data_IF_182613413355
#
_entry.id   IF_182613413355
#
_cell.length_a   1.000
_cell.length_b   1.000
_cell.length_c   1.000
_cell.angle_alpha   90.00
_cell.angle_beta   90.00
_cell.angle_gamma   90.00
#
_symmetry.space_group_name_H-M   'P 1'
#
loop_
_entity.id
_entity.type
_entity.pdbx_description
1 polymer ?
#
# COMPACT_ATOMS: atom_id res chain seq x y z
N UNK A 1 -1.13 -16.55 -18.55
CA UNK A 1 -1.89 -14.88 -19.04
C UNK A 1 -1.94 -15.27 -20.68
N UNK A 2 -2.57 -15.14 -21.59
CA UNK A 2 -1.84 -14.41 -22.90
C UNK A 2 -2.22 -13.27 -23.22
N UNK A 3 -0.99 -12.45 -24.02
CA UNK A 3 -1.74 -10.61 -23.76
C UNK A 3 -1.38 -10.64 -25.75
N UNK A 4 -2.02 -9.96 -26.11
CA UNK A 4 -2.55 -9.22 -27.82
C UNK A 4 -2.74 -10.78 -28.65
N UNK A 5 -3.72 -11.25 -28.66
CA UNK A 5 -4.31 -12.00 -29.50
C UNK A 5 -5.21 -11.60 -30.26
N UNK A 6 -4.86 -10.76 -31.38
CA UNK A 6 -6.34 -10.15 -31.93
C UNK A 6 -6.73 -9.26 -31.48
N UNK A 7 -8.36 -9.28 -31.36
CA UNK A 7 -9.04 -8.77 -30.46
C UNK A 7 -9.13 -9.07 -29.12
N UNK A 8 -8.32 -10.01 -28.41
CA UNK A 8 -8.41 -9.90 -27.18
C UNK A 8 -7.12 -9.58 -26.61
N UNK A 9 -7.24 -8.60 -26.14
CA UNK A 9 -6.34 -7.76 -25.14
C UNK A 9 -5.59 -8.52 -24.08
N UNK A 10 -6.40 -9.39 -23.17
CA UNK A 10 -5.69 -10.25 -22.11
C UNK A 10 -6.81 -11.44 -21.95
N UNK A 11 -6.68 -12.38 -21.66
CA UNK A 11 -6.93 -13.28 -21.28
C UNK A 11 -6.31 -13.92 -19.75
N UNK A 12 -6.67 -14.01 -19.09
CA UNK A 12 -5.52 -14.39 -17.66
C UNK A 12 -6.23 -15.65 -16.82
N UNK A 13 -6.12 -16.93 -16.74
CA UNK A 13 -6.43 -17.83 -15.87
C UNK A 13 -5.88 -17.93 -14.84
N UNK A 14 -6.14 -18.57 -13.79
CA UNK A 14 -5.96 -18.97 -12.00
C UNK A 14 -6.19 -17.66 -11.20
N UNK A 15 -4.66 -17.53 -10.84
CA UNK A 15 -4.49 -16.36 -9.47
C UNK A 15 -4.48 -14.93 -10.29
N UNK A 16 -4.53 -13.96 -10.43
CA UNK A 16 -5.14 -12.44 -11.14
C UNK A 16 -5.21 -11.68 -9.82
N UNK A 17 -4.88 -10.04 -10.25
CA UNK A 17 -5.55 -8.79 -9.77
C UNK A 17 -6.31 -7.99 -10.97
N UNK A 18 -6.91 -7.18 -10.45
CA UNK A 18 -7.57 -6.16 -11.07
C UNK A 18 -7.39 -4.83 -10.36
N UNK A 19 -7.44 -4.05 -11.33
CA UNK A 19 -7.12 -2.50 -10.89
C UNK A 19 -8.15 -2.14 -11.98
N UNK A 20 -9.61 -1.08 -11.55
CA UNK A 20 -10.56 -0.62 -12.69
C UNK A 20 -11.02 0.29 -11.99
N UNK A 21 -10.90 1.76 -12.80
CA UNK A 21 -11.01 2.90 -12.65
C UNK A 21 -9.88 3.60 -11.54
N UNK A 22 -10.33 4.40 -10.64
CA UNK A 22 -9.55 4.77 -9.62
C UNK A 22 -9.51 4.32 -8.49
N UNK A 23 -10.37 2.55 -8.20
CA UNK A 23 -9.98 1.66 -7.41
C UNK A 23 -11.28 2.15 -6.21
N UNK A 24 -12.09 2.44 -6.42
CA UNK A 24 -13.22 3.18 -5.64
C UNK A 24 -13.93 1.88 -4.98
N UNK A 25 -14.38 1.01 -5.91
CA UNK A 25 -15.11 -0.67 -6.12
C UNK A 25 -14.06 -1.61 -6.01
N UNK A 26 -12.96 -1.62 -7.31
CA UNK A 26 -12.26 -2.63 -7.34
C UNK A 26 -10.82 -2.45 -7.83
N UNK A 27 -9.93 -2.52 -7.17
CA UNK A 27 -8.68 -2.35 -7.08
C UNK A 27 -7.96 -3.86 -5.87
N UNK A 28 -7.08 -4.62 -6.46
CA UNK A 28 -6.38 -5.23 -5.62
C UNK A 28 -4.87 -5.51 -5.86
N UNK A 29 -4.54 -4.05 -6.57
CA UNK A 29 -3.12 -3.87 -6.92
C UNK A 29 -2.20 -3.36 -5.25
N UNK A 30 -1.16 -3.33 -5.20
CA UNK A 30 -0.55 -2.50 -4.60
C UNK A 30 -0.23 -1.02 -4.72
N UNK A 31 -0.81 -0.06 -3.74
CA UNK A 31 -0.64 0.98 -3.30
C UNK A 31 0.74 1.84 -3.18
N UNK A 32 1.61 3.01 -3.89
CA UNK A 32 2.58 3.11 -3.44
C UNK A 32 3.29 4.48 -2.53
N UNK A 33 1.90 4.80 -1.95
CA UNK A 33 1.60 6.13 -1.35
C UNK A 33 1.41 7.27 -1.87
N UNK A 34 1.05 8.21 -1.08
CA UNK A 34 0.76 9.82 -1.39
C UNK A 34 1.39 10.16 -2.79
N UNK A 35 2.45 10.32 -2.20
CA UNK A 35 3.49 10.96 -3.07
C UNK A 35 3.47 10.55 -4.67
N UNK A 36 3.11 9.52 -4.92
CA UNK A 36 2.92 8.49 -6.10
C UNK A 36 2.14 8.94 -7.41
N UNK A 37 1.05 9.23 -6.08
CA UNK A 37 -0.02 9.94 -7.33
C UNK A 37 0.46 11.46 -8.15
N UNK A 38 1.38 12.15 -7.86
CA UNK A 38 1.99 13.24 -8.49
C UNK A 38 2.47 12.88 -10.08
N UNK A 39 3.42 11.44 -10.32
CA UNK A 39 3.48 10.72 -11.10
C UNK A 39 2.70 9.45 -11.98
N UNK A 40 1.55 9.42 -11.18
CA UNK A 40 0.86 8.07 -12.19
C UNK A 40 -0.85 9.15 -12.07
N UNK A 41 -0.89 9.84 -12.09
CA UNK A 41 -2.31 10.18 -12.82
C UNK A 41 -2.32 10.08 -13.86
N UNK A 42 -3.85 9.83 -14.69
CA UNK A 42 -3.42 9.75 -16.21
C UNK A 42 -3.16 8.53 -16.58
N UNK A 43 -2.59 7.62 -15.40
CA UNK A 43 -2.26 6.33 -15.91
C UNK A 43 -2.70 5.61 -16.71
N UNK A 44 -2.97 4.33 -17.41
CA UNK A 44 -4.13 3.65 -17.40
C UNK A 44 -4.18 3.00 -16.55
N UNK A 45 -5.91 2.85 -16.27
CA UNK A 45 -6.10 2.42 -14.75
C UNK A 45 -6.63 0.59 -14.89
N UNK A 46 -7.37 0.60 -15.74
CA UNK A 46 -8.13 -1.21 -16.28
C UNK A 46 -6.83 -1.71 -16.39
N UNK A 47 -6.10 -2.80 -15.64
CA UNK A 47 -5.41 -3.65 -15.37
C UNK A 47 -5.56 -5.06 -15.39
N UNK A 48 -5.53 -5.52 -15.92
CA UNK A 48 -5.13 -7.20 -15.09
C UNK A 48 -3.85 -7.47 -15.62
N UNK A 49 -3.50 -8.10 -14.04
CA UNK A 49 -1.77 -8.84 -13.99
C UNK A 49 -2.32 -10.18 -13.29
N UNK A 50 -1.45 -10.88 -13.80
CA UNK A 50 -0.89 -12.84 -12.93
C UNK A 50 -0.55 -12.00 -11.23
N UNK A 51 -1.05 -13.10 -10.30
CA UNK A 51 -0.82 -12.48 -8.85
C UNK A 51 0.88 -13.38 -9.22
N UNK A 52 1.61 -12.62 -8.88
CA UNK A 52 3.09 -12.98 -8.74
C UNK A 52 3.91 -12.19 -7.42
N UNK A 53 2.60 -12.22 -6.27
CA UNK A 53 3.38 -11.56 -4.73
C UNK A 53 3.05 -13.01 -3.91
N UNK A 54 4.06 -13.30 -2.78
CA UNK A 54 3.66 -13.99 -2.11
C UNK A 54 2.45 -13.29 -0.97
N UNK A 55 1.83 -13.15 -1.27
CA UNK A 55 0.48 -12.82 -0.54
C UNK A 55 -0.16 -13.59 -0.62
N UNK A 56 -0.85 -14.43 0.42
CA UNK A 56 -2.08 -15.58 -0.10
C UNK A 56 -2.89 -15.14 0.62
N UNK A 57 -3.87 -13.81 0.29
CA UNK A 57 -4.98 -13.00 0.59
C UNK A 57 -5.11 -11.82 -0.61
N UNK A 58 -4.13 -11.49 -1.24
CA UNK A 58 -4.91 -10.15 -1.93
C UNK A 58 -5.06 -10.37 -3.38
N UNK A 59 -5.53 -11.51 -4.03
CA UNK A 59 -5.60 -11.67 -5.29
C UNK A 59 -7.01 -12.57 -5.55
N UNK A 60 -7.72 -12.70 -6.65
CA UNK A 60 -8.60 -12.88 -7.40
C UNK A 60 -8.00 -14.28 -7.68
N UNK A 61 -9.32 -15.27 -7.75
CA UNK A 61 -8.66 -16.82 -8.48
C UNK A 61 -10.31 -17.08 -9.49
N UNK A 62 -9.56 -17.21 -10.54
CA UNK A 62 -10.74 -17.88 -11.53
C UNK A 62 -10.27 -17.02 -13.24
N UNK A 63 -11.10 -16.44 -14.02
CA UNK A 63 -10.95 -16.14 -15.04
C UNK A 63 -10.82 -14.58 -15.14
N UNK A 64 -10.49 -13.80 -16.05
CA UNK A 64 -10.73 -12.57 -16.07
C UNK A 64 -10.20 -12.27 -17.87
N UNK A 65 -10.52 -11.88 -18.46
CA UNK A 65 -11.02 -11.54 -20.28
C UNK A 65 -11.21 -9.76 -20.61
N UNK A 66 -10.35 -9.41 -21.20
CA UNK A 66 -10.75 -7.90 -22.34
C UNK A 66 -10.34 -8.20 -23.19
N UNK A 67 -11.61 -8.23 -23.97
CA UNK A 67 -11.86 -7.75 -25.54
C UNK A 67 -12.08 -6.28 -26.11
N UNK A 68 -11.22 -6.01 -27.34
CA UNK A 68 -11.83 -4.98 -27.88
C UNK A 68 -13.14 -5.06 -29.20
N UNK A 69 -13.95 -4.63 -28.62
CA UNK A 69 -15.41 -4.88 -29.50
C UNK A 69 -14.84 -3.71 -30.85
N UNK A 70 -14.32 -2.49 -30.43
CA UNK A 70 -14.33 -1.40 -31.80
C UNK A 70 -13.09 -0.65 -31.31
N UNK A 71 -12.37 -0.05 -32.38
CA UNK A 71 -11.16 0.82 -31.72
C UNK A 71 -11.45 1.75 -30.61
N UNK A 72 -11.09 1.87 -29.65
CA UNK A 72 -11.11 2.77 -28.21
C UNK A 72 -12.00 2.08 -27.39
N UNK A 73 -13.28 1.05 -27.91
CA UNK A 73 -13.92 0.34 -26.73
C UNK A 73 -13.27 -0.83 -26.30
N UNK A 74 -13.16 -1.31 -25.42
CA UNK A 74 -12.52 -2.52 -24.49
C UNK A 74 -13.56 -2.94 -23.65
N UNK A 75 -13.81 -4.59 -23.73
CA UNK A 75 -15.11 -4.91 -22.62
C UNK A 75 -14.05 -5.70 -21.76
N UNK A 76 -14.40 -5.77 -20.56
CA UNK A 76 -13.75 -6.86 -19.51
C UNK A 76 -14.63 -7.46 -18.97
N UNK A 77 -14.51 -8.85 -19.11
CA UNK A 77 -14.89 -9.94 -17.70
C UNK A 77 -14.00 -10.53 -17.02
N UNK A 78 -14.65 -10.57 -15.61
CA UNK A 78 -13.79 -11.31 -14.31
C UNK A 78 -15.02 -11.97 -13.78
N UNK A 79 -14.49 -13.56 -13.31
CA UNK A 79 -14.90 -14.71 -12.26
C UNK A 79 -13.52 -14.50 -11.49
N UNK A 80 -13.99 -15.13 -10.11
CA UNK A 80 -13.37 -15.09 -9.04
C UNK A 80 -13.94 -16.24 -8.12
N UNK A 81 -13.72 -17.52 -7.77
CA UNK A 81 -13.89 -18.21 -7.11
C UNK A 81 -12.73 -18.36 -6.08
N UNK A 82 -13.33 -18.55 -4.46
CA UNK A 82 -11.66 -18.07 -3.45
C UNK A 82 -12.32 -18.98 -2.42
N UNK A 83 -11.63 -19.86 -1.66
CA UNK A 83 -11.67 -19.92 -0.12
C UNK A 83 -11.11 -18.53 0.83
N UNK A 84 -11.73 -18.82 1.67
CA UNK A 84 -11.09 -17.60 2.72
C UNK A 84 -10.53 -17.45 4.22
N UNK A 85 -9.97 -16.84 4.78
CA UNK A 85 -10.08 -17.19 6.16
C UNK A 85 -10.78 -16.38 6.80
N UNK A 86 -11.25 -16.41 8.03
CA UNK A 86 -12.47 -15.66 8.88
C UNK A 86 -12.47 -15.92 9.89
N UNK A 87 -12.73 -15.09 11.26
CA UNK A 87 -12.70 -15.21 12.38
C UNK A 87 -14.54 -15.19 12.38
N UNK A 88 -15.33 -16.04 12.78
CA UNK A 88 -16.45 -15.96 12.74
C UNK A 88 -17.24 -15.71 14.00
N UNK A 89 -18.53 -15.19 14.29
CA UNK A 89 -19.25 -14.93 15.10
C UNK A 89 -20.11 -16.58 16.33
N UNK A 90 -20.16 -16.32 17.11
CA UNK A 90 -20.88 -16.96 17.93
C UNK A 90 -22.05 -17.97 17.16
N UNK A 91 -23.17 -16.87 16.42
CA UNK A 91 -24.30 -17.28 15.85
C UNK A 91 -23.22 -17.85 13.86
N UNK A 92 -22.38 -18.36 14.09
CA UNK A 92 -21.83 -18.90 12.84
C UNK A 92 -21.90 -18.34 11.62
N UNK A 93 -22.14 -17.00 11.90
CA UNK A 93 -21.48 -16.07 10.25
C UNK A 93 -20.08 -15.14 10.35
N UNK A 94 -19.93 -15.07 9.32
CA UNK A 94 -18.21 -13.91 9.17
C UNK A 94 -18.13 -12.79 10.41
N UNK A 95 -17.29 -13.01 11.59
CA UNK A 95 -17.16 -11.56 11.92
C UNK A 95 -16.09 -10.50 11.60
N UNK A 96 -15.28 -11.09 11.14
CA UNK A 96 -13.85 -10.52 10.35
C UNK A 96 -13.31 -11.70 9.32
N UNK A 97 -13.04 -10.91 8.41
CA UNK A 97 -12.00 -11.73 7.33
C UNK A 97 -10.83 -11.60 7.31
N UNK A 98 -9.77 -12.48 7.49
CA UNK A 98 -8.60 -12.29 7.57
C UNK A 98 -7.79 -12.36 7.14
N UNK A 99 -7.35 -10.55 6.50
CA UNK A 99 -6.34 -10.47 5.54
C UNK A 99 -4.72 -10.31 5.71
N UNK A 100 -4.41 -11.11 6.90
CA UNK A 100 -2.54 -11.53 7.24
C UNK A 100 -2.79 -12.89 6.24
N UNK A 101 -3.00 -13.62 6.09
CA UNK A 101 -2.82 -15.14 5.33
C UNK A 101 -1.71 -16.36 6.37
N UNK A 102 -1.45 -15.65 7.47
CA UNK A 102 -0.77 -16.74 8.81
C UNK A 102 -1.00 -17.42 9.32
N UNK A 103 -1.04 -18.49 9.55
CA UNK A 103 -0.89 -19.98 10.10
C UNK A 103 -0.38 -20.29 10.53
N UNK A 104 0.49 -19.51 11.72
CA UNK A 104 1.48 -20.13 12.45
C UNK A 104 0.84 -20.81 14.10
N UNK A 105 -0.61 -20.67 14.17
CA UNK A 105 -0.91 -20.86 15.72
C UNK A 105 -2.33 -21.65 15.28
N UNK A 106 -2.54 -22.53 16.45
CA UNK A 106 -3.62 -23.32 16.60
C UNK A 106 -4.62 -22.41 16.42
N UNK A 107 -4.87 -21.21 16.77
CA UNK A 107 -6.01 -20.24 16.57
C UNK A 107 -5.77 -20.00 15.14
N UNK A 108 -4.96 -19.69 14.56
CA UNK A 108 -4.84 -18.87 12.99
C UNK A 108 -4.96 -20.07 12.10
N UNK A 109 -4.55 -21.15 12.39
CA UNK A 109 -5.28 -22.84 11.82
C UNK A 109 -6.44 -22.87 11.78
N UNK A 110 -7.07 -22.53 12.91
CA UNK A 110 -8.67 -22.87 12.99
C UNK A 110 -9.18 -21.78 12.29
N UNK A 111 -8.76 -20.96 11.52
CA UNK A 111 -9.74 -19.71 10.88
C UNK A 111 -9.39 -19.64 9.21
N UNK A 112 -8.56 -21.02 9.17
CA UNK A 112 -8.10 -21.06 7.73
C UNK A 112 -9.12 -22.01 6.30
N UNK A 113 -9.47 -20.98 5.47
CA UNK A 113 -10.57 -21.70 4.41
C UNK A 113 -11.92 -21.72 4.97
N UNK A 114 -12.27 -20.92 6.05
CA UNK A 114 -13.55 -21.31 6.76
C UNK A 114 -15.18 -21.29 5.89
N UNK A 115 -14.69 -20.11 4.94
CA UNK A 115 -15.55 -19.97 3.89
C UNK A 115 -14.89 -19.55 2.76
N UNK A 116 -16.35 -19.13 2.00
CA UNK A 116 -15.82 -18.97 0.35
C UNK A 116 -16.57 -17.74 -0.41
N UNK A 117 -15.58 -17.29 -0.82
CA UNK A 117 -16.24 -15.99 -1.62
C UNK A 117 -16.22 -16.18 -3.17
N UNK A 118 -17.38 -16.01 -3.75
CA UNK A 118 -17.71 -15.43 -5.43
C UNK A 118 -18.09 -14.10 -5.75
N UNK A 119 -17.11 -13.48 -6.70
CA UNK A 119 -17.34 -12.44 -7.24
C UNK A 119 -17.55 -12.47 -9.00
N UNK A 120 -18.16 -11.74 -9.65
CA UNK A 120 -18.39 -11.65 -11.18
C UNK A 120 -18.78 -10.09 -11.15
N UNK A 121 -17.87 -9.93 -12.50
CA UNK A 121 -18.42 -8.65 -12.75
C UNK A 121 -18.01 -8.39 -13.92
N UNK A 122 -17.64 -6.71 -14.71
CA UNK A 122 -17.75 -6.52 -15.94
C UNK A 122 -17.28 -4.56 -15.78
N UNK A 123 -16.25 -4.08 -16.79
CA UNK A 123 -16.01 -2.95 -17.09
C UNK A 123 -16.24 -2.75 -18.85
N UNK A 124 -16.74 -1.62 -19.10
CA UNK A 124 -16.80 -0.98 -20.59
C UNK A 124 -15.93 -0.05 -19.98
N UNK A 125 -15.10 -0.47 -21.41
CA UNK A 125 -14.33 1.37 -21.35
C UNK A 125 -13.90 1.87 -22.26
N UNK A 126 -14.66 3.42 -23.15
CA UNK A 126 -13.88 4.04 -23.99
C UNK A 126 -13.20 4.77 -23.99
N UNK A 127 -12.07 4.84 -25.12
CA UNK A 127 -10.89 6.08 -25.11
C UNK A 127 -10.56 6.81 -26.86
N UNK A 128 -10.59 7.86 -26.71
CA UNK A 128 -10.27 8.19 -27.73
C UNK A 128 -9.70 9.89 -27.81
N UNK A 129 -8.39 10.46 -28.58
CA UNK A 129 -8.12 11.55 -28.41
C UNK A 129 -7.92 12.12 -27.10
N UNK A 130 -7.30 11.57 -26.32
CA UNK A 130 -7.24 11.69 -24.69
C UNK A 130 -8.50 11.35 -23.73
N UNK A 131 -9.16 11.45 -24.20
CA UNK A 131 -10.66 10.87 -23.09
C UNK A 131 -10.84 9.65 -22.94
N UNK A 132 -11.37 9.61 -21.87
CA UNK A 132 -11.79 7.98 -21.43
C UNK A 132 -12.78 8.36 -20.43
N UNK A 133 -14.13 7.00 -21.08
CA UNK A 133 -14.56 6.99 -19.86
C UNK A 133 -14.96 5.65 -19.70
N UNK A 134 -15.39 5.16 -18.27
CA UNK A 134 -15.77 3.90 -18.02
C UNK A 134 -16.59 3.42 -17.15
N UNK A 135 -17.20 2.64 -17.05
CA UNK A 135 -18.04 1.96 -15.95
C UNK A 135 -17.91 0.68 -15.98
N UNK A 136 -17.72 0.22 -14.18
CA UNK A 136 -17.26 -0.87 -13.90
C UNK A 136 -18.72 -1.53 -13.25
N UNK A 137 -19.00 -2.58 -13.07
CA UNK A 137 -19.70 -3.41 -11.58
C UNK A 137 -19.37 -4.74 -11.36
N UNK A 138 -19.76 -4.86 -10.48
CA UNK A 138 -19.48 -6.25 -9.67
C UNK A 138 -20.73 -6.86 -8.96
N UNK A 139 -20.70 -8.16 -8.56
CA UNK A 139 -21.69 -8.87 -8.01
C UNK A 139 -20.58 -10.03 -7.39
N UNK A 140 -20.80 -9.58 -5.39
CA UNK A 140 -19.89 -11.09 -4.85
C UNK A 140 -21.00 -11.44 -3.56
N UNK A 141 -21.01 -12.75 -3.58
CA UNK A 141 -21.34 -13.68 -2.37
C UNK A 141 -20.26 -13.95 -1.88
N UNK A 142 -21.00 -14.49 -0.27
CA UNK A 142 -20.34 -15.15 0.75
C UNK A 142 -21.06 -16.66 0.80
N UNK A 143 -20.47 -17.59 1.01
CA UNK A 143 -21.00 -18.90 1.54
C UNK A 143 -21.69 -18.52 3.02
N UNK A 144 -20.83 -17.97 3.53
CA UNK A 144 -21.43 -17.30 5.51
C UNK A 144 -21.73 -15.66 5.35
N UNK A 145 -23.01 -15.12 6.26
CA UNK A 145 -23.40 -14.12 6.18
C UNK A 145 -22.16 -13.46 6.74
N UNK A 146 -21.82 -11.99 6.55
CA UNK A 146 -21.18 -11.39 7.19
C UNK A 146 -21.67 -10.52 8.08
N UNK A 147 -21.17 -10.99 9.32
CA UNK A 147 -21.91 -10.90 10.83
C UNK A 147 -20.64 -9.51 11.50
N UNK A 148 -20.69 -8.48 11.42
CA UNK A 148 -19.42 -7.41 12.15
C UNK A 148 -20.52 -7.59 13.48
N UNK A 149 -19.64 -7.53 14.43
CA UNK A 149 -19.75 -6.24 15.70
C UNK A 149 -20.16 -5.56 15.79
N UNK A 150 -21.90 -4.84 15.58
CA UNK A 150 -22.33 -3.13 15.37
C UNK A 150 -22.32 -2.54 16.70
N UNK A 151 -22.30 -3.35 17.37
CA UNK A 151 -21.93 -2.52 19.43
C UNK A 151 -20.54 -1.73 19.15
N UNK A 152 -19.73 -1.99 18.50
CA UNK A 152 -18.23 -0.86 18.44
C UNK A 152 -18.48 -0.27 17.13
N UNK A 153 -18.81 1.59 17.57
CA UNK A 153 -19.15 2.45 16.96
C UNK A 153 -18.39 2.80 15.46
N UNK A 154 -17.29 2.20 15.10
CA UNK A 154 -16.26 2.86 14.05
C UNK A 154 -16.75 1.25 12.72
N UNK A 155 -17.74 -0.30 13.80
CA UNK A 155 -18.03 -1.13 12.55
C UNK A 155 -19.96 -0.85 12.24
N UNK A 156 -20.54 0.20 12.34
CA UNK A 156 -21.51 0.74 12.61
C UNK A 156 -22.49 0.74 11.06
N UNK A 157 -22.05 0.55 9.98
CA UNK A 157 -21.58 0.61 8.67
C UNK A 157 -21.10 -0.35 7.77
N UNK A 158 -20.19 -1.20 9.00
CA UNK A 158 -19.76 -2.21 8.12
C UNK A 158 -21.08 -3.01 7.28
N UNK A 159 -20.59 -3.81 5.98
CA UNK A 159 -21.40 -4.83 5.54
C UNK A 159 -21.98 -6.19 6.29
N UNK A 160 -23.35 -5.89 6.11
CA UNK A 160 -23.94 -7.37 6.55
C UNK A 160 -24.22 -7.97 5.36
N UNK A 161 -24.55 -9.53 5.87
CA UNK A 161 -25.58 -10.23 5.25
C UNK A 161 -24.25 -11.45 3.93
N UNK A 162 -25.21 -11.59 3.12
CA UNK A 162 -24.58 -12.63 1.93
C UNK A 162 -23.82 -12.37 1.12
N UNK A 163 -24.55 -11.13 -0.02
CA UNK A 163 -24.37 -11.07 -1.20
C UNK A 163 -24.50 -9.13 -1.10
N UNK A 164 -23.77 -9.07 -1.95
CA UNK A 164 -23.26 -7.46 -2.06
C UNK A 164 -22.89 -6.94 -3.81
N UNK A 165 -23.40 -5.52 -4.35
CA UNK A 165 -23.11 -5.36 -5.51
C UNK A 165 -22.24 -3.93 -5.27
N UNK A 166 -21.54 -3.16 -6.64
CA UNK A 166 -20.73 -2.05 -6.52
C UNK A 166 -20.34 -1.83 -7.86
N UNK A 167 -21.14 -0.61 -8.49
CA UNK A 167 -21.12 0.43 -9.60
C UNK A 167 -20.67 1.31 -9.57
N UNK A 168 -19.36 1.21 -10.50
CA UNK A 168 -18.92 2.84 -10.48
C UNK A 168 -18.82 3.16 -11.98
N UNK A 169 -18.45 4.49 -12.20
CA UNK A 169 -18.35 5.74 -13.59
C UNK A 169 -17.22 5.90 -12.93
N UNK A 170 -16.04 5.96 -14.32
CA UNK A 170 -14.88 6.40 -14.29
C UNK A 170 -14.52 7.48 -15.66
N UNK A 171 -13.78 8.16 -15.55
CA UNK A 171 -13.71 9.16 -16.55
C UNK A 171 -12.11 10.16 -15.97
N UNK A 172 -11.81 10.67 -17.18
CA UNK A 172 -10.59 11.21 -17.50
C UNK A 172 -10.27 11.78 -18.64
N UNK A 173 -9.25 12.92 -18.67
CA UNK A 173 -8.64 13.36 -20.21
C UNK A 173 -7.37 13.79 -20.15
N UNK A 174 -6.62 13.36 -20.76
CA UNK A 174 -5.53 13.79 -20.94
C UNK A 174 -4.38 14.60 -22.10
N UNK A 175 -4.16 15.44 -21.87
CA UNK A 175 -3.76 16.41 -22.95
C UNK A 175 -2.35 16.80 -22.58
N UNK A 176 -1.45 17.58 -23.96
CA UNK A 176 0.11 18.09 -23.19
C UNK A 176 0.51 18.86 -21.80
N UNK A 177 -1.06 19.78 -21.56
CA UNK A 177 -0.82 20.10 -20.18
C UNK A 177 -1.98 19.85 -18.92
N UNK A 178 -3.15 19.13 -19.55
CA UNK A 178 -3.82 19.11 -18.44
C UNK A 178 -3.56 17.10 -18.39
N UNK A 179 -4.53 16.78 -17.06
CA UNK A 179 -4.62 15.38 -16.82
C UNK A 179 -5.50 15.75 -16.38
N UNK A 180 -6.61 14.86 -16.08
CA UNK A 180 -7.91 14.95 -15.23
C UNK A 180 -8.11 13.19 -15.10
N UNK A 181 -8.66 13.01 -13.38
CA UNK A 181 -9.24 11.79 -13.88
C UNK A 181 -10.18 12.02 -12.66
N UNK A 182 -11.26 11.03 -12.68
CA UNK A 182 -12.50 11.17 -11.88
C UNK A 182 -13.07 9.85 -11.71
N UNK A 183 -13.48 9.39 -10.45
CA UNK A 183 -14.79 8.17 -10.35
C UNK A 183 -15.38 8.31 -9.48
N UNK A 184 -17.08 8.10 -9.71
CA UNK A 184 -17.72 7.66 -9.14
C UNK A 184 -18.73 6.93 -9.12
N UNK A 185 -18.70 6.23 -7.40
CA UNK A 185 -19.06 4.63 -7.29
C UNK A 185 -20.36 4.99 -6.27
N UNK A 186 -21.13 3.73 -6.23
CA UNK A 186 -22.60 2.99 -5.18
C UNK A 186 -22.09 2.37 -5.46
N UNK A 187 -23.24 1.01 -4.39
CA UNK A 187 -23.59 -0.23 -3.85
C UNK A 187 -24.88 -0.05 -3.14
N UNK A 188 -24.79 -1.57 -2.80
CA UNK A 188 -26.14 -1.89 -1.80
C UNK A 188 -26.27 -1.11 -0.51
N UNK A 189 -25.16 0.08 0.17
CA UNK A 189 -25.09 0.79 0.88
C UNK A 189 -26.22 2.04 0.28
N UNK A 190 -26.36 2.19 -0.92
CA UNK A 190 -27.37 3.23 -1.25
C UNK A 190 -26.46 4.90 -0.93
N UNK A 191 -25.10 4.72 -0.56
CA UNK A 191 -24.62 5.61 -0.48
C UNK A 191 -23.45 5.88 -1.82
N UNK A 192 -22.33 7.12 -1.66
CA UNK A 192 -21.66 7.30 -3.23
C UNK A 192 -20.37 7.63 -2.19
N UNK A 193 -19.43 7.22 -3.15
CA UNK A 193 -17.96 7.72 -2.95
C UNK A 193 -17.53 8.13 -4.25
N UNK A 194 -16.77 9.45 -4.14
CA UNK A 194 -16.20 9.88 -5.38
C UNK A 194 -14.98 10.39 -5.17
N UNK A 195 -13.60 10.40 -6.18
CA UNK A 195 -12.70 10.72 -6.53
C UNK A 195 -12.38 11.49 -7.39
N UNK A 196 -12.09 12.70 -7.19
CA UNK A 196 -11.84 13.88 -8.56
C UNK A 196 -10.36 14.35 -8.44
N UNK A 197 -9.38 14.17 -9.39
CA UNK A 197 -7.85 14.72 -9.82
C UNK A 197 -7.88 15.19 -10.77
N UNK A 198 -7.25 16.83 -10.68
CA UNK A 198 -6.40 17.63 -11.89
C UNK A 198 -5.30 18.02 -11.67
N UNK A 199 -4.50 17.63 -12.49
CA UNK A 199 -3.02 18.21 -13.14
C UNK A 199 -2.70 19.52 -13.96
N UNK A 200 -1.93 20.11 -13.84
CA UNK A 200 -1.52 21.09 -15.01
C UNK A 200 -0.39 21.37 -14.57
N UNK A 201 -0.11 21.40 -15.56
CA UNK A 201 1.80 21.58 -16.27
C UNK A 201 1.61 23.07 -16.42
N UNK A 202 2.55 24.02 -15.98
CA UNK A 202 2.72 25.12 -16.12
C UNK A 202 3.75 25.32 -16.80
N UNK A 203 4.46 24.51 -16.66
CA UNK A 203 5.93 24.67 -17.52
C UNK A 203 6.41 23.43 -17.26
N UNK A 204 8.07 23.05 -18.26
CA UNK A 204 8.32 21.33 -18.17
C UNK A 204 9.42 20.90 -16.95
N UNK A 205 9.18 22.40 -16.17
CA UNK A 205 10.13 22.54 -14.89
C UNK A 205 9.51 22.14 -13.61
N UNK A 206 7.77 23.02 -14.06
CA UNK A 206 6.47 22.76 -12.61
C UNK A 206 5.10 22.23 -13.20
N UNK A 207 4.84 21.37 -11.93
CA UNK A 207 3.46 20.74 -12.18
C UNK A 207 2.50 21.12 -10.95
N UNK A 208 1.64 21.54 -10.46
CA UNK A 208 0.83 21.03 -9.58
C UNK A 208 -0.35 19.99 -9.67
N UNK A 209 -0.76 19.44 -8.37
CA UNK A 209 -2.00 18.49 -9.00
C UNK A 209 -2.67 18.64 -7.78
N UNK A 210 -4.41 18.95 -7.95
CA UNK A 210 -5.25 18.76 -6.67
C UNK A 210 -6.17 17.65 -6.88
N UNK A 211 -6.55 16.90 -5.69
CA UNK A 211 -6.79 15.98 -6.05
C UNK A 211 -8.56 16.13 -5.04
N UNK A 212 -9.75 15.70 -5.17
CA UNK A 212 -10.49 16.04 -3.76
C UNK A 212 -11.40 14.20 -3.97
N UNK A 213 -11.26 14.11 -2.38
CA UNK A 213 -12.67 13.18 -2.43
C UNK A 213 -13.50 12.96 -1.58
N UNK A 214 -14.48 12.31 -1.57
CA UNK A 214 -15.84 12.28 -0.52
C UNK A 214 -15.92 10.43 -0.17
N UNK A 215 -15.76 10.21 0.43
CA UNK A 215 -16.34 8.73 1.08
C UNK A 215 -17.36 8.79 2.14
N UNK A 216 -18.83 8.36 1.39
CA UNK A 216 -19.79 8.37 2.62
C UNK A 216 -19.33 8.00 4.15
N UNK A 217 -20.02 7.90 5.12
CA UNK A 217 -19.73 7.01 6.24
C UNK A 217 -20.34 5.57 5.87
N UNK A 218 -21.48 5.40 5.15
CA UNK A 218 -22.17 4.31 5.18
C UNK A 218 -21.53 3.70 3.77
N UNK A 219 -20.72 4.03 3.11
CA UNK A 219 -20.41 3.43 1.69
C UNK A 219 -19.40 2.53 1.77
N UNK A 220 -19.49 1.13 1.32
CA UNK A 220 -18.31 0.18 1.46
C UNK A 220 -18.57 -0.45 0.07
N UNK A 221 -17.32 -0.52 0.27
CA UNK A 221 -16.49 -2.01 -1.09
C UNK A 221 -15.35 -3.02 -0.69
N UNK A 222 -16.04 -3.75 -0.25
CA UNK A 222 -15.19 -5.06 -0.16
C UNK A 222 -13.85 -5.46 -0.59
N UNK A 223 -13.65 -4.65 -1.63
CA UNK A 223 -12.18 -4.59 -3.05
C UNK A 223 -12.11 -3.60 -3.14
N UNK A 224 -12.64 -2.85 -2.86
CA UNK A 224 -12.05 -1.33 -3.02
C UNK A 224 -10.15 -1.12 -2.31
N UNK A 225 -9.40 -0.35 -2.75
CA UNK A 225 -8.43 0.40 -2.32
C UNK A 225 -8.07 1.55 -3.24
N UNK A 226 -8.28 2.51 -2.92
CA UNK A 226 -8.19 3.99 -3.39
C UNK A 226 -7.42 4.83 -2.66
N UNK A 227 -7.22 6.12 -3.34
CA UNK A 227 -6.30 6.96 -2.94
C UNK A 227 -7.10 7.60 -1.26
N UNK A 228 -6.83 7.32 -0.44
CA UNK A 228 -7.08 7.52 1.05
C UNK A 228 -6.37 7.42 2.32
N UNK A 229 -6.55 8.32 3.07
CA UNK A 229 -5.69 8.51 4.43
C UNK A 229 -6.14 6.99 5.03
N UNK A 230 -7.67 7.07 5.51
CA UNK A 230 -8.00 5.70 5.91
C UNK A 230 -7.51 4.26 5.47
N UNK A 231 -7.37 3.19 5.95
CA UNK A 231 -7.17 2.01 5.24
C UNK A 231 -8.72 1.46 4.48
N UNK A 232 -9.54 2.04 4.48
CA UNK A 232 -10.76 1.61 3.22
C UNK A 232 -11.43 2.66 3.14
N UNK A 233 -12.06 3.09 1.99
CA UNK A 233 -12.93 3.60 0.96
C UNK A 233 -13.90 3.84 1.62
N UNK A 234 -14.39 4.51 3.26
CA UNK A 234 -15.38 4.67 3.58
C UNK A 234 -15.27 6.19 4.76
N UNK A 235 -16.41 6.42 4.97
CA UNK A 235 -16.01 7.76 5.95
C UNK A 235 -14.52 8.96 6.07
N UNK A 236 -14.60 9.15 4.66
CA UNK A 236 -13.54 10.67 4.29
C UNK A 236 -13.74 11.52 3.65
N UNK A 237 -13.59 12.78 3.95
CA UNK A 237 -13.85 13.64 2.78
C UNK A 237 -12.13 14.94 2.94
N UNK A 238 -11.60 14.89 2.31
CA UNK A 238 -10.15 15.39 1.66
C UNK A 238 -9.99 16.04 0.69
N UNK A 239 -8.92 16.63 0.96
CA UNK A 239 -8.39 17.36 -0.13
C UNK A 239 -7.11 17.67 -0.66
N UNK A 240 -6.45 16.86 -1.43
CA UNK A 240 -5.06 16.61 -1.67
C UNK A 240 -4.30 18.32 -2.90
N UNK A 241 -3.09 18.93 -1.93
CA UNK A 241 -2.33 19.27 -3.13
C UNK A 241 -0.82 19.25 -3.12
N UNK A 242 -0.72 18.59 -4.69
CA UNK A 242 0.83 18.26 -4.61
C UNK A 242 1.44 19.16 -5.97
N UNK A 243 2.61 18.98 -5.71
CA UNK A 243 3.47 20.22 -6.59
C UNK A 243 4.89 18.74 -7.25
N UNK A 244 5.01 19.03 -8.44
CA UNK A 244 6.24 18.51 -8.72
C UNK A 244 7.30 20.17 -9.60
N UNK A 245 8.37 20.01 -8.73
CA UNK A 245 9.29 21.38 -9.51
C UNK A 245 10.51 20.82 -9.66
N UNK A 246 10.99 21.38 -10.65
CA UNK A 246 12.67 21.31 -11.21
C UNK A 246 13.18 22.37 -11.30
N UNK A 247 13.64 23.45 -10.65
CA UNK A 247 14.17 24.79 -10.16
C UNK A 247 15.35 24.97 -10.93
N UNK A 248 16.28 23.64 -11.29
CA UNK A 248 17.59 24.09 -12.24
C UNK A 248 17.56 22.40 -12.63
N UNK A 249 18.57 22.47 -13.49
CA UNK A 249 19.45 20.93 -13.99
C UNK A 249 20.11 20.10 -12.52
N UNK A 250 19.68 19.13 -12.44
CA UNK A 250 19.86 18.21 -11.09
C UNK A 250 19.39 18.49 -10.20
N UNK A 251 18.06 19.02 -10.07
CA UNK A 251 17.43 19.11 -8.82
C UNK A 251 16.03 18.81 -9.17
N UNK A 252 15.09 17.66 -8.30
CA UNK A 252 13.84 17.63 -8.24
C UNK A 252 13.30 17.95 -6.93
N UNK A 253 12.48 18.58 -6.81
CA UNK A 253 11.70 19.12 -5.44
C UNK A 253 10.20 18.70 -5.55
N UNK A 254 9.90 17.66 -4.40
CA UNK A 254 8.11 16.83 -4.50
C UNK A 254 7.60 17.31 -3.30
N UNK A 255 6.16 17.98 -3.06
CA UNK A 255 5.50 17.45 -2.12
C UNK A 255 4.18 17.98 -2.22
N UNK A 256 3.87 17.69 -1.06
CA UNK A 256 2.20 18.03 -0.92
C UNK A 256 1.88 18.16 0.58
N UNK A 257 0.67 18.45 0.68
CA UNK A 257 -0.25 18.70 1.87
C UNK A 257 -1.53 17.95 1.41
N UNK A 258 -1.67 16.98 1.95
CA UNK A 258 -3.35 16.46 2.43
C UNK A 258 -3.71 16.17 3.53
N UNK A 259 -5.16 16.90 3.48
CA UNK A 259 -6.20 17.02 4.65
C UNK A 259 -7.45 15.98 4.63
N UNK A 260 -7.59 15.15 5.97
CA UNK A 260 -8.73 14.40 5.54
C UNK A 260 -9.54 14.69 7.00
N UNK A 261 -11.24 14.64 7.01
CA UNK A 261 -11.72 14.75 7.70
C UNK A 261 -12.61 13.27 8.16
N UNK A 262 -12.63 12.13 9.04
CA UNK A 262 -13.62 11.41 9.18
C UNK A 262 -14.51 12.30 10.00
N UNK A 263 -15.81 12.04 9.52
CA UNK A 263 -17.57 12.52 10.16
C UNK A 263 -17.63 11.69 11.59
N UNK A 264 -17.51 10.11 11.24
CA UNK A 264 -17.65 8.87 12.19
C UNK A 264 -16.24 8.41 13.02
N UNK A 265 -16.37 7.85 14.23
CA UNK A 265 -15.40 7.71 14.96
C UNK A 265 -15.02 6.18 14.70
N UNK A 266 -13.32 6.66 13.98
CA UNK A 266 -12.89 5.54 14.16
C UNK A 266 -11.98 4.44 15.22
N UNK A 267 -11.51 3.61 14.84
CA UNK A 267 -11.01 2.65 15.87
C UNK A 267 -10.07 3.53 16.85
N UNK A 268 -10.50 2.73 18.09
CA UNK A 268 -9.79 4.01 19.10
C UNK A 268 -10.15 5.56 19.19
N UNK A 269 -11.42 5.64 18.94
CA UNK A 269 -11.72 7.48 18.42
C UNK A 269 -13.17 7.45 19.06
N UNK A 270 -13.52 8.45 19.88
CA UNK A 270 -15.10 8.35 20.20
C UNK A 270 -16.05 9.15 19.51
N UNK A 271 -15.09 10.16 18.67
CA UNK A 271 -15.56 11.33 17.88
C UNK A 271 -15.14 11.36 16.67
N UNK A 272 -15.69 12.64 15.84
CA UNK A 272 -15.02 12.87 13.95
C UNK A 272 -13.69 13.33 14.66
N UNK A 273 -12.56 12.70 13.33
CA UNK A 273 -11.44 13.22 13.78
C UNK A 273 -10.84 13.58 12.26
N UNK A 274 -9.74 14.71 12.45
CA UNK A 274 -9.04 14.73 11.22
C UNK A 274 -7.78 14.72 11.12
N UNK A 275 -7.47 14.40 9.94
CA UNK A 275 -5.59 14.16 9.75
C UNK A 275 -5.07 15.11 8.87
N UNK A 276 -4.10 15.75 9.06
CA UNK A 276 -2.98 16.61 8.74
C UNK A 276 -1.66 15.83 7.71
N UNK A 277 -1.20 15.51 6.48
CA UNK A 277 -0.23 15.11 6.35
C UNK A 277 0.61 15.68 5.05
N UNK A 278 1.61 16.56 5.97
CA UNK A 278 2.50 16.90 4.49
C UNK A 278 3.76 16.64 4.40
N UNK A 279 4.24 16.58 2.88
CA UNK A 279 5.69 15.95 2.87
C UNK A 279 6.31 16.88 1.77
N UNK A 280 7.33 17.04 2.21
CA UNK A 280 8.44 17.44 1.18
C UNK A 280 9.64 16.88 1.12
N UNK A 281 10.08 16.45 0.07
CA UNK A 281 11.11 15.63 -0.89
C UNK A 281 11.82 16.49 -1.85
N UNK A 282 13.35 16.16 -1.34
CA UNK A 282 14.47 17.07 -2.26
C UNK A 282 15.30 16.27 -2.82
N UNK A 283 16.07 16.32 -4.36
CA UNK A 283 16.81 15.64 -4.85
C UNK A 283 17.95 16.35 -5.59
N UNK A 284 18.58 15.45 -5.36
CA UNK A 284 20.23 17.00 -6.28
C UNK A 284 20.60 15.26 -6.68
N UNK A 285 20.89 15.74 -7.92
CA UNK A 285 22.17 14.66 -8.38
C UNK A 285 22.91 14.95 -9.03
N UNK A 286 24.28 16.09 -8.79
CA UNK A 286 25.30 16.26 -9.07
C UNK A 286 25.75 15.45 -10.42
N UNK A 287 26.02 14.56 -10.47
CA UNK A 287 26.06 13.72 -11.75
C UNK A 287 24.86 12.18 -11.74
N UNK A 288 25.59 11.57 -12.77
CA UNK A 288 24.72 10.44 -13.00
C UNK A 288 25.21 9.27 -12.16
N UNK A 289 25.95 9.23 -11.42
CA UNK A 289 26.39 8.21 -10.24
C UNK A 289 25.73 8.14 -9.06
N UNK A 290 25.66 9.44 -8.56
CA UNK A 290 25.25 10.25 -6.93
C UNK A 290 23.94 11.10 -6.84
N UNK A 291 23.07 10.09 -6.00
CA UNK A 291 21.77 11.12 -5.68
C UNK A 291 21.74 11.49 -3.84
N UNK A 292 21.62 12.61 -3.91
CA UNK A 292 21.23 13.24 -2.76
C UNK A 292 19.92 13.26 -2.33
N UNK A 293 19.20 13.19 -1.42
CA UNK A 293 17.81 13.73 -0.66
C UNK A 293 17.71 13.65 0.47
N UNK A 294 17.00 14.41 0.79
CA UNK A 294 16.18 14.61 2.13
C UNK A 294 14.90 15.11 1.78
N UNK A 295 14.11 14.39 2.86
CA UNK A 295 12.93 13.98 3.05
C UNK A 295 12.24 14.71 4.36
N UNK A 296 11.29 15.17 4.23
CA UNK A 296 10.61 15.91 5.67
C UNK A 296 9.58 15.69 5.18
N UNK A 297 8.41 15.15 6.43
CA UNK A 297 7.13 14.79 6.29
C UNK A 297 6.45 14.89 8.13
N UNK A 298 5.62 15.94 7.77
CA UNK A 298 4.58 16.22 9.11
C UNK A 298 3.14 15.40 9.17
N UNK A 299 3.01 15.18 10.50
CA UNK A 299 1.71 14.10 10.46
C UNK A 299 0.73 14.59 11.44
N UNK A 300 -0.19 15.10 11.19
CA UNK A 300 -1.36 15.17 12.54
C UNK A 300 -2.68 13.87 12.38
N UNK A 301 -2.60 13.26 13.38
CA UNK A 301 -4.03 12.37 13.32
C UNK A 301 -3.99 11.62 14.44
N UNK A 302 -5.52 11.64 14.77
CA UNK A 302 -6.51 11.22 16.12
C UNK A 302 -5.40 11.94 17.49
N UNK A 303 -4.99 12.86 17.63
CA UNK A 303 -4.31 13.44 18.33
C UNK A 303 -3.21 12.92 18.83
N UNK A 304 -2.42 12.36 18.08
CA UNK A 304 -0.88 11.95 17.51
C UNK A 304 -0.33 12.19 16.67
N UNK A 305 0.96 13.67 16.75
CA UNK A 305 1.69 14.40 16.14
C UNK A 305 3.07 13.39 15.84
N UNK A 306 3.42 13.26 14.52
CA UNK A 306 4.57 12.61 13.94
C UNK A 306 5.51 13.49 13.10
N UNK A 307 6.44 13.92 13.38
CA UNK A 307 7.53 14.25 12.28
C UNK A 307 8.43 13.62 11.88
N UNK A 308 9.05 13.26 10.81
CA UNK A 308 9.92 12.19 10.40
C UNK A 308 10.73 13.39 9.51
N UNK A 309 12.23 12.88 9.71
CA UNK A 309 13.46 13.48 8.48
C UNK A 309 14.09 12.49 8.06
N UNK A 310 14.29 12.44 6.71
CA UNK A 310 15.34 11.76 6.57
C UNK A 310 16.13 12.28 5.79
N UNK A 311 17.49 11.86 5.42
CA UNK A 311 18.63 12.14 4.61
C UNK A 311 19.56 10.88 4.04
N UNK A 312 19.45 11.21 2.98
CA UNK A 312 20.20 9.60 2.09
C UNK A 312 21.19 9.85 1.11
N UNK A 313 22.16 9.77 0.58
CA UNK A 313 23.13 9.62 -0.24
C UNK A 313 23.01 8.36 -1.06
N UNK A 314 22.76 8.78 -2.27
CA UNK A 314 22.55 7.01 -2.99
C UNK A 314 24.01 7.16 -4.13
N UNK A 315 25.11 6.27 -4.37
CA UNK A 315 25.69 5.84 -5.05
C UNK A 315 25.40 4.46 -6.69
N UNK A 316 25.52 5.02 -7.51
CA UNK A 316 25.26 3.71 -8.35
C UNK A 316 26.32 3.92 -9.98
N UNK A 317 26.75 2.92 -9.79
CA UNK A 317 27.63 2.74 -11.38
C UNK A 317 27.24 1.20 -12.16
N UNK A 318 27.86 0.78 -12.70
CA UNK A 318 27.48 -0.40 -13.12
C UNK A 318 27.37 -1.87 -12.42
N UNK A 319 28.39 -1.84 -11.51
CA UNK A 319 28.69 -3.08 -10.74
C UNK A 319 28.49 -2.51 -9.05
N UNK A 320 28.31 -1.42 -8.80
CA UNK A 320 28.35 -1.05 -7.33
C UNK A 320 27.05 -0.33 -7.41
N UNK A 321 26.49 -0.48 -5.82
CA UNK A 321 25.61 0.57 -5.47
C UNK A 321 25.61 0.67 -4.19
N UNK A 322 25.95 1.78 -3.62
CA UNK A 322 25.49 1.88 -2.07
C UNK A 322 24.57 2.95 -1.90
N UNK A 323 23.90 2.90 -0.45
CA UNK A 323 22.97 3.83 -0.17
C UNK A 323 22.94 3.98 1.22
N UNK A 324 23.44 4.91 1.87
CA UNK A 324 23.48 5.70 3.09
C UNK A 324 22.30 6.29 3.35
N UNK A 325 21.23 6.08 4.37
CA UNK A 325 20.57 7.17 4.81
C UNK A 325 20.76 7.40 6.49
N UNK A 326 20.04 8.58 6.82
CA UNK A 326 19.62 8.52 8.49
C UNK A 326 18.68 9.20 8.97
N UNK A 327 17.72 8.56 9.02
CA UNK A 327 16.21 8.72 10.01
C UNK A 327 16.33 8.90 10.58
N UNK A 328 15.70 10.13 11.14
CA UNK A 328 14.77 10.73 12.46
C UNK A 328 13.42 10.97 12.35
N UNK A 329 13.03 10.16 13.66
CA UNK A 329 11.03 10.75 13.87
C UNK A 329 11.48 10.84 15.75
N UNK A 330 10.01 11.69 15.40
CA UNK A 330 9.73 12.32 16.57
C UNK A 330 8.27 12.27 16.73
N UNK A 331 7.15 11.33 17.77
CA UNK A 331 6.23 11.33 18.07
C UNK A 331 5.74 11.97 19.15
N UNK A 332 4.68 12.89 19.75
CA UNK A 332 4.07 13.72 20.45
C UNK A 332 2.23 12.74 20.25
N UNK A 333 2.05 12.35 21.36
CA UNK A 333 0.61 12.17 22.16
C UNK A 333 0.02 13.37 22.73
N UNK A 334 -1.22 14.05 21.81
CA UNK A 334 -2.00 15.08 22.71
C UNK A 334 -3.34 14.25 22.85
N UNK A 335 -3.44 13.33 23.83
CA UNK A 335 -4.54 12.65 24.26
C UNK A 335 -4.98 13.03 25.29
N UNK A 336 -6.30 13.18 25.35
CA UNK A 336 -7.23 13.28 26.51
C UNK A 336 -7.08 11.45 27.48
N UNK A 337 -5.67 11.96 28.03
CA UNK A 337 -5.72 11.67 29.82
C UNK A 337 -6.47 12.22 30.44
N UNK A 338 -6.76 11.54 31.29
CA UNK A 338 -7.80 11.50 32.74
C UNK A 338 -7.44 12.90 33.63
N UNK A 339 -6.43 13.34 33.33
CA UNK A 339 -5.55 14.58 34.01
C UNK A 339 -4.75 15.69 32.98
N UNK A 340 -5.25 16.71 33.01
CA UNK A 340 -5.02 18.05 31.76
C UNK A 340 -3.71 18.09 32.05
N UNK A 341 -2.93 17.98 33.54
CA UNK A 341 -1.81 18.82 33.80
C UNK A 341 -0.44 18.03 33.89
N UNK A 342 -1.00 16.49 33.27
CA UNK A 342 0.68 15.53 33.08
C UNK A 342 0.35 15.04 31.55
N UNK A 343 -0.68 16.03 30.25
CA UNK A 343 -0.29 15.80 28.92
C UNK A 343 0.36 16.53 28.33
N UNK A 344 0.30 18.16 28.75
CA UNK A 344 1.30 19.58 28.47
C UNK A 344 2.61 19.12 28.54
N UNK A 345 2.94 18.16 29.21
CA UNK A 345 4.94 18.19 29.83
C UNK A 345 5.15 16.80 29.34
N UNK A 346 4.63 15.61 28.67
CA UNK A 346 4.90 14.67 28.12
C UNK A 346 6.13 15.40 26.72
N UNK A 347 7.43 14.81 27.32
CA UNK A 347 8.53 15.13 25.99
C UNK A 347 8.03 13.80 25.05
N UNK A 348 8.15 14.86 23.46
CA UNK A 348 8.05 13.74 22.48
C UNK A 348 8.82 12.81 22.52
N UNK A 349 8.20 11.35 22.19
CA UNK A 349 9.09 10.04 22.16
C UNK A 349 10.21 10.24 20.52
N UNK A 350 11.56 10.08 20.45
CA UNK A 350 12.03 10.17 19.47
C UNK A 350 12.51 8.73 19.08
N UNK A 351 13.40 8.61 18.05
CA UNK A 351 13.87 7.83 17.76
C UNK A 351 15.25 8.05 16.08
N UNK A 352 16.14 7.39 16.09
CA UNK A 352 16.78 7.72 14.90
C UNK A 352 17.49 6.20 14.51
N UNK A 353 17.40 6.05 12.90
CA UNK A 353 17.78 4.97 12.58
C UNK A 353 19.24 5.28 10.88
N UNK A 354 20.10 5.13 11.92
CA UNK A 354 21.48 4.58 10.52
C UNK A 354 21.31 3.47 9.59
N UNK A 355 21.11 3.47 8.34
CA UNK A 355 20.98 2.39 7.19
C UNK A 355 22.04 2.51 6.49
N UNK A 356 22.62 1.17 6.32
CA UNK A 356 23.15 1.63 5.00
C UNK A 356 23.03 -0.34 4.52
N UNK A 357 23.23 0.01 2.56
CA UNK A 357 23.01 -1.09 2.09
C UNK A 357 23.78 -0.76 1.03
N UNK A 358 24.48 -2.03 0.71
CA UNK A 358 25.64 -2.29 -0.53
C UNK A 358 25.51 -3.17 -1.08
N UNK A 359 25.52 -2.84 -2.43
CA UNK A 359 25.28 -4.01 -3.23
C UNK A 359 26.55 -4.34 -4.56
N UNK A 360 27.13 -5.49 -4.83
CA UNK A 360 28.04 -5.51 -5.75
C UNK A 360 27.72 -6.62 -6.93
N UNK A 361 27.76 -6.51 -8.17
CA UNK A 361 27.64 -7.27 -8.91
C UNK A 361 28.22 -7.81 -9.57
N UNK A 362 28.58 -9.04 -9.40
CA UNK A 362 30.12 -9.80 -10.40
C UNK A 362 29.27 -11.10 -11.43
N UNK A 363 29.14 -10.95 -12.30
CA UNK A 363 29.08 -11.85 -13.29
C UNK A 363 27.46 -12.32 -13.31
N UNK A 364 27.47 -13.71 -12.46
CA UNK A 364 26.14 -14.67 -12.20
C UNK A 364 25.67 -14.23 -11.13
N UNK A 365 26.62 -13.26 -10.13
CA UNK A 365 26.46 -13.52 -8.57
C UNK A 365 26.03 -12.09 -8.26
N UNK A 366 25.11 -12.02 -7.49
CA UNK A 366 24.92 -10.27 -6.74
C UNK A 366 24.64 -10.43 -5.37
N UNK A 367 25.55 -9.88 -4.84
CA UNK A 367 25.71 -9.71 -3.39
C UNK A 367 24.92 -8.84 -2.64
N UNK A 368 24.35 -8.32 -1.64
CA UNK A 368 23.75 -6.98 -1.51
C UNK A 368 23.42 -7.52 0.12
N UNK A 369 24.37 -6.36 0.88
CA UNK A 369 24.41 -6.23 2.33
C UNK A 369 23.32 -4.97 2.81
N UNK A 370 23.05 -5.40 4.14
CA UNK A 370 22.36 -4.19 4.57
C UNK A 370 22.45 -4.21 5.97
N UNK A 371 23.31 -2.72 6.63
CA UNK A 371 23.47 -2.65 8.04
C UNK A 371 22.18 -1.59 9.12
N UNK A 372 22.08 -1.64 9.66
CA UNK A 372 21.11 -1.04 10.64
C UNK A 372 21.82 -0.77 11.89
N UNK A 373 21.75 0.25 12.24
CA UNK A 373 21.77 1.22 13.98
C UNK A 373 20.69 1.68 14.38
N UNK A 374 19.71 1.17 15.21
CA UNK A 374 18.51 1.86 15.37
C UNK A 374 18.19 2.25 17.07
N UNK A 375 17.97 3.25 17.71
CA UNK A 375 17.66 3.64 19.23
C UNK A 375 15.95 4.48 18.93
N UNK A 376 15.01 3.54 19.54
CA UNK A 376 13.51 4.56 19.66
C UNK A 376 13.66 4.66 21.50
N UNK A 377 12.98 5.83 21.65
CA UNK A 377 12.33 5.60 23.15
C UNK A 377 11.35 4.90 23.23
N UNK A 378 10.49 4.51 22.21
CA UNK A 378 9.08 3.69 22.32
C UNK A 378 8.73 3.46 21.38
N UNK A 379 8.06 2.41 20.86
CA UNK A 379 7.02 2.02 19.38
C UNK A 379 6.50 3.27 18.54
N UNK A 380 6.16 4.57 19.66
CA UNK A 380 5.63 5.32 18.68
C UNK A 380 6.53 5.85 17.71
N UNK A 381 7.55 6.32 18.10
CA UNK A 381 8.70 6.83 17.50
C UNK A 381 9.61 5.47 16.53
N UNK A 382 9.19 4.85 16.00
CA UNK A 382 9.65 3.50 15.70
C UNK A 382 9.51 4.11 13.79
N UNK A 383 10.91 3.10 13.65
CA UNK A 383 11.15 4.05 12.03
C UNK A 383 11.24 2.24 10.94
N UNK A 384 10.38 2.94 9.93
CA UNK A 384 10.77 1.68 8.83
C UNK A 384 11.81 1.23 7.92
N UNK A 385 12.64 1.25 7.72
CA UNK A 385 13.70 1.09 6.46
C UNK A 385 13.51 -0.47 5.77
N UNK A 386 14.21 0.11 4.26
CA UNK A 386 13.49 -1.15 3.43
C UNK A 386 15.25 -1.76 3.42
N UNK A 387 14.93 -3.26 3.41
CA UNK A 387 15.94 -4.07 3.48
C UNK A 387 16.35 -5.08 2.08
N UNK A 388 17.37 -4.99 1.63
CA UNK A 388 17.07 -6.14 0.30
C UNK A 388 16.41 -7.31 0.91
N UNK A 389 15.81 -8.24 0.10
CA UNK A 389 14.99 -9.85 0.49
C UNK A 389 14.88 -10.39 -0.93
N UNK A 390 14.16 -11.26 -0.59
CA UNK A 390 13.72 -12.18 -1.86
C UNK A 390 13.09 -11.96 -3.08
N UNK A 391 12.58 -12.62 -3.83
CA UNK A 391 11.16 -11.62 -4.72
C UNK A 391 10.20 -11.82 -4.76
N UNK A 392 9.33 -10.88 -5.33
CA UNK A 392 7.91 -10.87 -4.56
C UNK A 392 7.82 -10.56 -3.39
N UNK A 393 8.52 -10.28 -2.24
CA UNK A 393 8.85 -9.64 -1.08
C UNK A 393 9.14 -8.37 -0.96
N UNK A 394 8.32 -7.54 -0.12
CA UNK A 394 8.70 -5.64 -0.12
C UNK A 394 8.94 -6.02 1.38
N UNK A 395 10.08 -6.12 1.89
CA UNK A 395 11.13 -6.14 2.84
C UNK A 395 11.04 -4.68 3.30
N UNK A 396 9.97 -3.98 4.25
CA UNK A 396 10.39 -2.70 5.33
C UNK A 396 10.12 -3.63 6.33
N UNK A 397 11.60 -3.25 6.95
CA UNK A 397 11.80 -4.15 8.42
C UNK A 397 11.23 -2.99 9.17
N UNK A 398 10.44 -3.32 10.71
CA UNK A 398 10.42 -1.92 11.53
C UNK A 398 11.29 -1.72 12.35
N UNK A 399 11.79 -1.14 12.91
CA UNK A 399 12.95 -0.84 13.67
C UNK A 399 12.79 -0.05 15.11
N UNK A 400 12.19 -0.32 16.29
CA UNK A 400 11.76 -0.25 17.61
C UNK A 400 12.58 -0.89 18.56
N UNK A 401 12.89 0.12 20.32
CA UNK A 401 13.70 -0.16 20.75
C UNK A 401 15.36 0.23 20.82
N UNK A 402 16.22 -0.69 20.96
CA UNK A 402 18.02 -0.20 20.70
C UNK A 402 18.78 -1.77 19.99
N UNK A 403 19.26 -1.00 19.00
CA UNK A 403 19.95 -2.79 18.77
C UNK A 403 20.39 -2.43 16.90
N UNK A 404 21.03 -3.05 16.61
CA UNK A 404 21.86 -3.90 15.35
C UNK A 404 21.05 -4.73 14.72
N UNK A 405 20.99 -4.61 13.52
CA UNK A 405 20.19 -5.70 12.06
C UNK A 405 21.27 -5.49 11.14
N UNK A 406 21.75 -7.00 10.82
CA UNK A 406 22.23 -7.09 9.71
C UNK A 406 21.89 -8.13 8.77
N UNK A 407 21.76 -7.81 7.57
CA UNK A 407 21.06 -8.69 6.75
C UNK A 407 22.15 -8.82 5.20
N UNK A 408 22.26 -10.16 4.83
CA UNK A 408 22.89 -10.58 3.73
C UNK A 408 22.55 -10.93 2.71
N UNK A 409 22.01 -10.89 1.35
CA UNK A 409 21.49 -11.66 -0.20
C UNK A 409 22.42 -11.84 -0.82
N UNK A 410 22.64 -13.16 -0.93
CA UNK A 410 22.92 -13.45 -2.41
C UNK A 410 22.28 -14.20 -3.48
N UNK A 411 22.40 -13.49 -4.65
CA UNK A 411 21.32 -13.97 -5.64
C UNK A 411 22.32 -14.35 -6.73
N UNK A 412 22.17 -15.69 -7.72
CA UNK A 412 23.32 -16.37 -8.25
C UNK A 412 21.67 -16.46 -9.51
N UNK A 413 22.12 -16.06 -10.55
CA UNK A 413 21.67 -16.68 -11.92
C UNK A 413 22.14 -18.26 -12.89
N UNK A 414 21.82 -19.05 -12.44
CA UNK A 414 22.76 -20.23 -13.03
C UNK A 414 21.79 -20.69 -14.55
N UNK A 415 23.03 -20.45 -15.63
CA UNK A 415 22.26 -20.83 -16.47
C UNK A 415 21.37 -19.86 -16.72
N UNK A 416 20.73 -20.19 -18.02
CA UNK A 416 18.92 -19.02 -18.08
C UNK A 416 17.95 -20.06 -17.84
N UNK A 417 18.04 -20.94 -16.20
CA UNK A 417 16.82 -21.66 -16.26
C UNK A 417 16.49 -21.37 -14.65
N UNK A 418 17.51 -21.40 -14.09
CA UNK A 418 17.73 -21.23 -12.62
C UNK A 418 17.92 -20.17 -11.95
N UNK A 419 17.45 -19.39 -11.00
CA UNK A 419 17.77 -18.94 -10.26
C UNK A 419 17.21 -18.72 -8.88
N UNK A 420 18.49 -18.61 -7.89
CA UNK A 420 18.83 -19.13 -6.67
C UNK A 420 18.78 -17.46 -5.56
N UNK A 421 18.14 -17.38 -4.62
CA UNK A 421 18.32 -16.57 -4.09
C UNK A 421 18.56 -17.14 -2.45
N UNK A 422 19.32 -16.46 -1.77
CA UNK A 422 19.35 -16.90 -0.31
C UNK A 422 19.73 -15.55 0.45
N UNK A 423 18.96 -15.10 1.44
CA UNK A 423 19.00 -14.74 2.33
C UNK A 423 19.77 -14.95 4.29
N UNK A 424 20.19 -14.14 4.88
CA UNK A 424 20.43 -14.32 6.00
C UNK A 424 20.28 -12.71 6.67
N UNK A 425 19.81 -13.03 7.85
CA UNK A 425 19.53 -11.61 8.26
C UNK A 425 19.30 -12.12 9.82
N UNK A 426 20.19 -11.17 10.64
CA UNK A 426 20.10 -11.03 12.19
C UNK A 426 20.17 -10.19 12.71
N UNK A 427 18.80 -9.68 13.62
CA UNK A 427 18.85 -8.39 14.82
C UNK A 427 19.15 -8.58 15.99
N UNK A 428 19.85 -8.00 16.91
CA UNK A 428 20.44 -8.08 18.33
C UNK A 428 19.66 -7.21 18.81
N UNK A 429 19.29 -6.73 20.03
CA UNK A 429 18.38 -5.80 20.28
C UNK A 429 19.60 -5.86 22.00
N UNK A 430 19.80 -4.49 22.72
CA UNK A 430 20.72 -3.89 23.38
C UNK A 430 19.57 -3.64 24.77
N UNK A 431 18.40 -3.25 24.22
CA UNK A 431 17.87 -3.03 25.20
C UNK A 431 16.68 -4.04 25.93
N UNK A 432 16.76 -4.92 25.37
CA UNK A 432 16.04 -6.37 26.18
C UNK A 432 16.72 -7.47 26.57
N UNK A 433 16.07 -8.61 26.87
CA UNK A 433 16.78 -10.21 27.10
C UNK A 433 15.33 -11.04 26.26
N UNK A 434 14.34 -10.70 25.90
CA UNK A 434 13.10 -11.53 25.11
C UNK A 434 12.60 -10.84 23.93
N UNK A 435 12.24 -11.50 23.05
CA UNK A 435 11.72 -10.64 21.70
C UNK A 435 10.12 -11.30 21.31
N UNK A 436 9.15 -10.35 21.11
CA UNK A 436 7.83 -11.16 21.25
C UNK A 436 7.50 -11.41 22.43
N UNK A 437 6.09 -12.16 22.41
CA UNK A 437 5.94 -12.50 23.86
C UNK A 437 4.98 -13.89 23.35
N UNK A 438 4.49 -14.46 24.26
CA UNK A 438 3.20 -15.46 24.48
C UNK A 438 3.86 -16.85 23.38
N UNK A 439 3.30 -17.07 22.12
CA UNK A 439 4.09 -18.46 21.62
C UNK A 439 4.91 -17.96 20.35
N UNK A 440 5.38 -16.95 20.33
CA UNK A 440 5.89 -16.22 19.80
C UNK A 440 6.80 -15.61 20.08
N UNK A 441 7.71 -16.20 21.40
CA UNK A 441 8.79 -15.35 22.34
C UNK A 441 9.65 -16.38 22.05
N UNK A 442 11.01 -15.58 22.21
CA UNK A 442 12.51 -16.12 22.08
C UNK A 442 12.88 -15.32 23.25
N UNK A 443 13.24 -16.19 23.66
CA UNK A 443 14.22 -15.95 25.32
C UNK A 443 15.22 -15.94 24.65
N UNK A 444 15.83 -14.76 24.22
CA UNK A 444 16.95 -14.35 23.66
C UNK A 444 16.89 -12.96 23.33
N UNK A 445 17.96 -11.85 23.07
CA UNK A 445 18.19 -10.49 22.82
C UNK A 445 18.23 -10.69 21.27
N UNK A 446 18.47 -11.57 20.49
CA UNK A 446 18.36 -11.84 19.20
C UNK A 446 17.99 -13.02 18.49
N UNK A 447 17.69 -12.50 17.20
CA UNK A 447 17.14 -13.30 16.72
C UNK A 447 17.62 -13.54 15.04
N UNK A 448 18.14 -14.42 14.52
CA UNK A 448 18.47 -14.58 12.73
C UNK A 448 17.44 -15.71 12.30
N UNK A 449 17.20 -15.28 10.91
CA UNK A 449 16.24 -15.78 9.90
C UNK A 449 17.58 -16.08 8.89
N UNK A 450 16.85 -17.04 7.86
CA UNK A 450 17.54 -18.19 6.96
C UNK A 450 16.31 -17.88 6.12
N UNK A 451 16.69 -17.33 4.99
CA UNK A 451 15.18 -18.02 3.62
C UNK A 451 15.99 -18.12 2.60
N UNK A 452 15.95 -19.13 1.45
CA UNK A 452 15.80 -19.44 0.53
C UNK A 452 15.12 -19.67 -0.64
N UNK A 453 15.13 -19.06 -1.95
CA UNK A 453 14.41 -18.83 -2.95
C UNK A 453 14.67 -19.42 -4.16
N UNK A 454 14.41 -20.39 -5.14
CA UNK A 454 14.14 -20.99 -5.76
C UNK A 454 13.90 -20.64 -6.76
N UNK A 455 13.57 -20.09 -7.95
CA UNK A 455 13.37 -20.29 -9.28
C UNK A 455 13.33 -20.63 -10.34
N UNK A 456 12.59 -21.49 -11.16
CA UNK A 456 13.18 -22.29 -12.40
C UNK A 456 11.82 -21.35 -13.36
N UNK A 457 12.59 -20.65 -14.77
CA UNK A 457 12.01 -20.04 -15.73
C UNK A 457 12.29 -21.61 -16.89
N UNK A 458 11.06 -21.73 -17.73
CA UNK A 458 11.14 -22.39 -18.92
C UNK A 458 11.04 -21.99 -20.06
#
# INVERSE_FOLDING_TARGET
QVKKLGRWKNITLGRYRLHEGLGLILNNDFSFGKLSVLSSLGSATNRIRVHSSRSSVNYLQGAAVTYTLLKGLDLTAFFSYRKIDATLSDKGGIQTIQKTGLHRTLKEIAKQNIASNTLMGGNINYRNQGWHVGATGFYTSFSLPLTPDKSQLYKRFAPQGYNFWNASVDYGYVSHRWTIAGETATGNCGAIATLNAASYLFSDHFSLLALHRFYSARYYSLFSNSFSEGSDVQDENGAYLGFTWVPAHRWSINGYSDFSYFVWPKYHTKQSTQCWDHLLNILYQPNKRWTLGTRLRYKEKAGTTTGRWRLYATFADENWSAKTSVDYTMSKEMGEKSSQKEADDANPSQGYLLNENLSYRWHWLRLSGSFSYFHTQDFSSRIYAYEPGLLYQMSFSSFYGEGIRCALVARSEIGKHLLVIAKLATTRYFDRSHISTGLQEIAASHQTDLEIQMKWKW
#
